data_IF_995023708144
#
_entry.id   IF_995023708144
#
_cell.length_a   1.000
_cell.length_b   1.000
_cell.length_c   1.000
_cell.angle_alpha   90.00
_cell.angle_beta   90.00
_cell.angle_gamma   90.00
#
_symmetry.space_group_name_H-M   'P 1'
#
loop_
_entity.id
_entity.type
_entity.pdbx_description
1 polymer ?
#
# COMPACT_ATOMS: atom_id res chain seq x y z
N UNK A 1 6.65 37.46 19.26
CA UNK A 1 7.02 37.23 17.46
C UNK A 1 6.89 35.71 17.47
N UNK A 2 6.63 35.23 18.79
CA UNK A 2 6.73 33.43 18.68
C UNK A 2 5.03 33.49 18.78
N UNK A 3 4.06 34.13 19.13
CA UNK A 3 2.63 34.11 19.76
C UNK A 3 1.86 33.62 17.79
N UNK A 4 2.70 34.71 17.05
CA UNK A 4 2.19 34.80 15.64
C UNK A 4 1.61 33.35 14.67
N UNK A 5 3.18 32.85 14.85
CA UNK A 5 3.37 31.95 13.80
C UNK A 5 3.14 30.39 14.44
N UNK A 6 2.34 30.74 16.03
CA UNK A 6 1.88 29.23 16.73
C UNK A 6 0.24 29.15 16.24
N UNK A 7 -0.39 30.78 15.96
CA UNK A 7 -1.84 30.76 16.09
C UNK A 7 -2.03 30.17 13.84
N UNK A 8 -1.44 30.87 13.23
CA UNK A 8 -1.31 30.69 12.14
C UNK A 8 -0.86 28.73 11.54
N UNK A 9 0.20 28.22 12.39
CA UNK A 9 0.13 27.16 12.44
C UNK A 9 -0.74 26.18 12.60
N UNK A 10 -1.93 26.53 13.84
CA UNK A 10 -3.12 25.86 14.38
C UNK A 10 -3.97 26.12 13.88
N UNK A 11 -4.50 27.19 12.67
CA UNK A 11 -5.26 27.82 11.62
C UNK A 11 -4.84 26.44 10.18
N UNK A 12 -3.85 26.38 9.91
CA UNK A 12 -3.55 25.34 9.06
C UNK A 12 -3.83 24.30 9.17
N UNK A 13 -3.20 23.60 10.76
CA UNK A 13 -3.49 22.18 10.86
C UNK A 13 -5.43 22.19 11.01
N UNK A 14 -6.13 23.07 11.36
CA UNK A 14 -7.58 22.78 11.38
C UNK A 14 -7.98 22.79 10.46
N UNK A 15 -7.37 23.83 9.19
CA UNK A 15 -8.01 24.10 7.68
C UNK A 15 -7.92 22.59 7.16
N UNK A 16 -6.67 21.68 7.37
CA UNK A 16 -6.03 20.93 6.64
C UNK A 16 -6.78 19.68 7.47
N UNK A 17 -7.16 19.30 8.48
CA UNK A 17 -7.90 18.27 9.09
C UNK A 17 -9.41 18.50 8.28
N UNK A 18 -10.12 19.76 7.94
CA UNK A 18 -11.24 19.80 7.63
C UNK A 18 -11.33 18.96 6.32
N UNK A 19 -10.21 19.81 5.42
CA UNK A 19 -10.17 19.30 3.96
C UNK A 19 -9.92 17.59 3.90
N UNK A 20 -9.26 16.85 4.93
CA UNK A 20 -9.12 15.44 5.40
C UNK A 20 -10.59 14.61 5.24
N UNK A 21 -11.16 15.45 6.00
CA UNK A 21 -12.76 14.74 6.79
C UNK A 21 -13.11 14.75 4.92
N UNK A 22 -13.70 15.98 4.23
CA UNK A 22 -14.28 15.98 3.06
C UNK A 22 -13.41 14.97 2.21
N UNK A 23 -12.58 15.06 2.10
CA UNK A 23 -12.05 13.85 1.17
C UNK A 23 -11.90 12.67 1.45
N UNK A 24 -12.08 12.01 2.58
CA UNK A 24 -12.73 10.83 2.94
C UNK A 24 -14.10 10.41 2.60
N UNK A 25 -14.27 9.00 2.00
CA UNK A 25 -15.03 8.24 1.65
C UNK A 25 -15.58 7.64 2.18
N UNK A 26 -16.56 7.38 3.13
CA UNK A 26 -16.80 6.35 4.33
C UNK A 26 -18.02 5.40 3.21
N UNK A 27 -18.08 4.07 4.01
CA UNK A 27 -18.43 2.82 3.27
C UNK A 27 -18.71 2.23 4.00
N UNK A 28 -19.55 1.24 3.96
CA UNK A 28 -20.03 0.50 4.87
C UNK A 28 -18.36 -0.58 5.37
N UNK A 29 -17.90 -0.69 6.23
CA UNK A 29 -17.10 -1.55 6.94
C UNK A 29 -16.09 -0.40 6.53
N UNK A 30 -15.71 -0.26 5.93
CA UNK A 30 -14.62 0.43 5.49
C UNK A 30 -14.83 2.35 5.17
N UNK A 31 -13.05 2.94 5.24
CA UNK A 31 -13.12 4.13 4.55
C UNK A 31 -12.12 4.31 3.50
N UNK A 32 -11.86 4.58 2.46
CA UNK A 32 -11.38 5.26 1.56
C UNK A 32 -10.99 7.05 1.30
N UNK A 33 -9.42 7.09 1.41
CA UNK A 33 -8.67 8.36 1.14
C UNK A 33 -7.93 8.10 -0.23
N UNK A 34 -8.22 9.35 -1.34
CA UNK A 34 -7.38 9.16 -2.31
C UNK A 34 -6.48 10.19 -1.83
N UNK A 35 -5.35 10.36 -2.59
CA UNK A 35 -3.63 11.46 -2.36
C UNK A 35 -3.53 11.38 -3.52
N UNK A 36 -3.93 12.62 -4.58
CA UNK A 36 -3.39 13.15 -5.69
C UNK A 36 -1.96 13.44 -5.79
N UNK A 37 -1.00 13.87 -6.46
CA UNK A 37 0.13 14.20 -6.82
C UNK A 37 0.43 15.91 -6.77
N UNK A 38 1.12 16.06 -6.00
CA UNK A 38 1.09 17.69 -5.76
C UNK A 38 1.36 18.51 -7.56
N UNK A 39 0.59 19.30 -8.30
CA UNK A 39 0.84 19.85 -8.99
C UNK A 39 1.95 20.29 -9.59
N UNK A 40 2.70 21.46 -8.50
CA UNK A 40 3.95 22.13 -8.64
C UNK A 40 5.01 21.56 -7.90
N UNK A 41 5.90 21.76 -8.57
CA UNK A 41 7.64 21.05 -8.23
C UNK A 41 8.48 21.43 -7.36
N UNK A 42 7.67 22.44 -6.38
CA UNK A 42 7.96 23.00 -5.12
C UNK A 42 7.90 22.75 -3.56
N UNK A 43 6.74 21.63 -3.34
CA UNK A 43 6.26 21.63 -2.25
C UNK A 43 6.36 20.01 -2.23
N UNK A 44 7.41 19.22 -1.82
CA UNK A 44 7.26 18.11 -1.54
C UNK A 44 7.36 17.71 -0.19
N UNK A 45 7.93 18.56 0.52
CA UNK A 45 8.33 18.24 1.62
C UNK A 45 7.55 19.16 2.91
N UNK A 46 6.43 19.81 2.67
CA UNK A 46 4.99 20.22 3.30
C UNK A 46 4.33 19.04 3.11
N UNK A 47 4.53 18.96 1.76
CA UNK A 47 2.80 17.95 1.33
C UNK A 47 3.18 16.17 2.03
N UNK A 48 4.39 15.92 1.88
CA UNK A 48 4.94 14.76 2.84
C UNK A 48 4.89 14.74 4.58
N UNK A 49 5.14 15.67 4.65
CA UNK A 49 5.05 16.05 6.48
C UNK A 49 3.02 15.88 6.81
N UNK A 50 2.39 16.90 5.90
CA UNK A 50 1.15 16.36 6.30
C UNK A 50 0.63 15.13 6.06
N UNK A 51 1.06 14.58 5.02
CA UNK A 51 0.80 13.00 4.50
C UNK A 51 0.49 12.07 6.07
N UNK A 52 2.01 12.00 6.75
CA UNK A 52 2.20 11.61 7.80
C UNK A 52 1.33 11.84 8.95
N UNK A 53 1.04 12.82 9.23
CA UNK A 53 0.01 13.87 10.10
C UNK A 53 -1.22 12.82 9.89
N UNK A 54 -1.96 12.95 8.88
CA UNK A 54 -3.48 12.20 8.30
C UNK A 54 -2.92 10.76 8.91
N UNK A 55 -2.16 10.40 7.71
CA UNK A 55 -1.75 8.56 8.42
C UNK A 55 -2.21 8.20 9.45
N UNK A 56 -1.13 8.75 10.66
CA UNK A 56 -0.94 9.01 12.01
C UNK A 56 -2.39 9.01 12.57
N UNK A 57 -3.20 10.00 12.33
CA UNK A 57 -4.50 10.52 12.53
C UNK A 57 -5.62 9.42 12.47
N UNK A 58 -5.62 9.14 11.12
CA UNK A 58 -6.59 8.06 10.37
C UNK A 58 -6.41 6.83 11.20
N UNK A 59 -5.42 5.85 11.28
CA UNK A 59 -4.65 4.80 11.90
C UNK A 59 -5.12 4.61 13.03
N UNK A 60 -5.40 5.49 14.38
CA UNK A 60 -5.75 5.50 15.33
C UNK A 60 -7.04 5.24 15.42
N UNK A 61 -7.91 5.19 14.10
CA UNK A 61 -9.47 5.11 14.54
C UNK A 61 -9.85 3.76 13.42
N UNK A 62 -8.91 3.24 12.94
CA UNK A 62 -9.28 1.90 12.33
C UNK A 62 -8.34 0.83 12.81
N UNK A 63 -8.94 -0.53 12.76
CA UNK A 63 -8.36 -1.63 13.31
C UNK A 63 -7.24 -2.11 12.35
N UNK A 64 -7.42 -1.65 11.35
CA UNK A 64 -6.26 -2.46 9.84
C UNK A 64 -6.21 -0.81 8.98
N UNK A 65 -5.26 -0.33 8.39
CA UNK A 65 -5.04 1.00 7.24
C UNK A 65 -3.73 0.12 6.14
N UNK A 66 -4.58 -0.02 5.14
CA UNK A 66 -3.86 -0.46 4.28
C UNK A 66 -3.25 0.63 3.10
N UNK A 67 -2.06 0.79 2.33
CA UNK A 67 -1.79 2.02 2.08
C UNK A 67 -1.20 1.66 0.72
N UNK A 68 -1.56 1.74 -0.23
CA UNK A 68 -1.07 1.37 -1.60
C UNK A 68 -0.12 2.66 -2.01
N UNK A 69 0.96 2.18 -2.51
CA UNK A 69 2.33 2.40 -2.49
C UNK A 69 2.57 3.20 -4.02
N UNK A 70 1.86 2.81 -4.60
CA UNK A 70 2.44 2.14 -6.13
C UNK A 70 3.23 1.48 -6.63
N UNK A 71 3.25 1.83 -7.64
CA UNK A 71 4.49 1.08 -8.90
C UNK A 71 6.22 1.82 -8.38
N UNK A 72 6.90 1.28 -7.36
CA UNK A 72 7.95 1.48 -7.25
C UNK A 72 8.75 2.30 -5.97
N UNK A 73 9.72 2.83 -6.00
CA UNK A 73 10.59 2.78 -4.60
C UNK A 73 9.90 4.51 -4.07
N UNK A 74 9.73 4.95 -4.79
CA UNK A 74 9.27 7.09 -4.67
C UNK A 74 9.00 7.15 -3.74
N UNK A 75 7.75 6.15 -2.97
CA UNK A 75 6.57 6.34 -1.83
C UNK A 75 7.89 6.15 -0.42
N UNK A 76 8.72 4.92 -0.65
CA UNK A 76 9.61 4.98 0.47
C UNK A 76 10.84 6.11 0.66
N UNK A 77 11.44 6.64 -0.69
CA UNK A 77 12.07 7.82 -1.07
C UNK A 77 11.74 8.93 -0.29
N UNK A 78 10.09 9.11 -0.68
CA UNK A 78 9.56 10.14 0.02
C UNK A 78 9.29 10.45 1.06
N UNK A 79 9.86 9.11 2.08
CA UNK A 79 9.45 9.17 3.99
C UNK A 79 7.97 9.45 4.45
N UNK A 80 7.17 9.00 3.16
CA UNK A 80 5.46 9.10 3.71
C UNK A 80 5.28 8.52 4.53
N UNK A 81 5.95 6.89 4.62
CA UNK A 81 5.61 6.30 5.27
C UNK A 81 6.88 5.68 6.54
N UNK A 82 7.36 5.97 7.66
CA UNK A 82 8.22 5.77 8.80
C UNK A 82 8.45 4.85 9.35
N UNK A 83 7.13 4.11 9.14
CA UNK A 83 6.77 2.82 10.17
C UNK A 83 5.40 2.44 9.66
N UNK A 84 5.47 1.04 9.10
CA UNK A 84 4.42 0.03 8.92
C UNK A 84 4.22 -1.21 10.13
N UNK A 85 3.51 -1.85 10.26
CA UNK A 85 3.40 -3.26 10.57
C UNK A 85 4.11 -4.37 10.00
N UNK A 86 3.39 -4.10 8.77
CA UNK A 86 3.45 -5.09 7.90
C UNK A 86 3.72 -4.29 6.20
N UNK A 87 5.00 -5.11 5.56
CA UNK A 87 5.44 -4.40 4.30
C UNK A 87 5.35 -5.59 3.14
N UNK A 88 4.18 -5.19 2.61
CA UNK A 88 3.75 -6.33 1.43
C UNK A 88 4.38 -5.66 0.39
N UNK A 89 5.68 -6.45 -0.14
CA UNK A 89 5.80 -6.73 -1.91
C UNK A 89 5.04 -7.35 -2.88
N UNK A 90 4.70 -6.62 -3.84
CA UNK A 90 4.08 -7.66 -4.99
C UNK A 90 4.87 -7.28 -6.25
N UNK A 91 5.25 -8.22 -7.25
CA UNK A 91 5.72 -8.88 -8.50
C UNK A 91 5.05 -9.62 -9.25
N UNK A 92 5.29 -9.32 -9.90
CA UNK A 92 5.33 -10.51 -11.33
C UNK A 92 6.43 -11.65 -11.19
N UNK A 93 6.16 -12.72 -12.17
CA UNK A 93 7.26 -13.87 -12.45
C UNK A 93 8.61 -13.28 -13.46
N UNK A 94 8.79 -12.20 -13.99
CA UNK A 94 9.58 -11.71 -14.42
C UNK A 94 11.03 -11.41 -14.01
N UNK A 95 11.88 -11.50 -14.67
CA UNK A 95 12.91 -11.21 -13.67
C UNK A 95 13.38 -9.99 -13.32
N UNK A 96 13.01 -8.96 -14.02
CA UNK A 96 12.84 -7.40 -14.12
C UNK A 96 12.22 -7.01 -12.77
N UNK A 97 10.83 -7.81 -12.32
CA UNK A 97 10.05 -7.43 -11.00
C UNK A 97 10.71 -7.81 -10.19
N UNK A 98 11.34 -8.98 -9.96
CA UNK A 98 11.84 -9.28 -8.60
C UNK A 98 12.96 -8.70 -8.29
N UNK A 99 13.89 -8.45 -9.69
CA UNK A 99 15.37 -7.34 -9.49
C UNK A 99 14.99 -6.07 -8.87
N UNK A 100 13.72 -5.35 -9.22
CA UNK A 100 12.64 -4.27 -8.86
C UNK A 100 12.50 -4.59 -7.11
N UNK A 101 11.99 -5.46 -6.85
CA UNK A 101 11.60 -5.74 -5.50
C UNK A 101 12.69 -6.18 -4.66
N UNK A 102 13.94 -6.22 -5.12
CA UNK A 102 15.05 -6.12 -4.17
C UNK A 102 15.77 -5.02 -4.14
N UNK A 103 15.48 -4.08 -4.83
CA UNK A 103 16.06 -2.03 -4.43
C UNK A 103 15.27 -2.31 -4.07
N UNK A 104 13.84 -2.31 -3.72
CA UNK A 104 12.82 -1.91 -2.95
C UNK A 104 12.77 -2.07 -1.21
N UNK A 105 13.16 -3.58 -1.59
CA UNK A 105 13.63 -4.33 0.38
C UNK A 105 14.56 -3.43 0.79
N UNK A 106 15.86 -3.16 -0.10
CA UNK A 106 17.01 -2.16 0.18
C UNK A 106 16.89 -1.20 0.63
N UNK A 107 15.65 -0.45 0.28
CA UNK A 107 16.04 1.07 0.78
C UNK A 107 14.53 1.43 1.54
N UNK A 108 13.79 -0.09 1.88
CA UNK A 108 12.98 -0.20 2.52
C UNK A 108 13.37 -0.34 4.44
N UNK A 109 14.96 -1.09 4.21
CA UNK A 109 15.33 -1.96 5.41
C UNK A 109 16.02 0.01 5.90
N UNK A 110 16.35 0.84 5.05
CA UNK A 110 16.96 1.97 5.36
C UNK A 110 15.90 2.63 5.94
N UNK A 111 14.61 3.44 5.33
CA UNK A 111 14.21 3.85 5.30
C UNK A 111 12.93 3.73 6.34
N UNK A 112 12.05 2.57 6.55
CA UNK A 112 10.79 2.22 6.61
C UNK A 112 11.13 0.93 7.91
N UNK A 113 10.83 1.71 8.85
CA UNK A 113 10.40 0.54 10.19
C UNK A 113 9.48 0.15 9.87
N UNK A 114 9.36 -1.46 9.68
CA UNK A 114 8.47 -2.74 9.81
C UNK A 114 8.74 -3.58 10.77
N UNK A 115 7.75 -4.30 10.84
CA UNK A 115 7.55 -5.83 12.18
C UNK A 115 8.04 -6.99 11.28
N UNK A 116 7.14 -7.30 9.88
CA UNK A 116 7.46 -8.14 8.92
C UNK A 116 7.68 -7.28 7.35
N UNK A 117 8.12 -8.57 6.47
CA UNK A 117 7.85 -8.13 5.22
C UNK A 117 7.71 -9.28 4.57
N UNK A 118 7.31 -9.71 3.41
CA UNK A 118 6.67 -10.48 2.82
C UNK A 118 6.50 -10.35 1.55
N UNK A 119 6.17 -11.17 0.42
CA UNK A 119 6.22 -11.32 -0.83
C UNK A 119 5.01 -11.83 -1.32
N UNK A 120 4.23 -11.35 -2.28
CA UNK A 120 3.36 -11.86 -3.41
C UNK A 120 3.65 -12.03 -4.64
N UNK A 121 3.61 -12.69 -5.62
CA UNK A 121 3.77 -13.25 -7.11
C UNK A 121 2.75 -13.15 -7.90
N UNK A 122 2.40 -11.90 -8.29
CA UNK A 122 1.24 -11.83 -9.16
C UNK A 122 1.01 -12.15 -10.41
N UNK A 123 -0.45 -12.47 -11.54
CA UNK A 123 -0.38 -13.15 -12.59
C UNK A 123 0.64 -14.06 -12.90
N UNK A 124 1.22 -15.11 -12.56
CA UNK A 124 1.27 -16.88 -12.40
C UNK A 124 0.91 -17.31 -13.23
N UNK A 125 2.05 -17.46 -14.22
CA UNK A 125 1.05 -18.31 -15.65
C UNK A 125 1.29 -19.78 -15.47
N UNK A 126 2.33 -20.26 -15.10
CA UNK A 126 2.50 -21.55 -14.70
C UNK A 126 3.22 -21.46 -13.50
N UNK A 127 2.39 -22.50 -13.03
CA UNK A 127 3.00 -22.57 -11.33
C UNK A 127 4.54 -23.54 -11.27
N UNK A 128 4.86 -23.54 -12.29
CA UNK A 128 6.30 -24.63 -12.26
C UNK A 128 7.69 -23.41 -12.22
N UNK A 129 7.07 -22.22 -12.65
CA UNK A 129 7.36 -21.12 -12.60
C UNK A 129 8.26 -20.78 -11.26
N UNK A 130 7.23 -21.15 -10.01
CA UNK A 130 7.32 -20.53 -8.73
C UNK A 130 8.55 -21.63 -8.11
N UNK A 131 8.60 -22.47 -8.57
CA UNK A 131 9.71 -23.64 -7.89
C UNK A 131 10.68 -23.37 -8.64
N UNK A 132 11.31 -22.40 -9.60
CA UNK A 132 12.44 -21.64 -9.78
C UNK A 132 12.36 -20.48 -9.65
N UNK A 133 11.82 -19.67 -9.18
CA UNK A 133 11.76 -18.53 -8.61
C UNK A 133 12.46 -18.14 -7.31
N UNK A 134 13.89 -17.19 -7.91
CA UNK A 134 14.38 -16.91 -6.42
C UNK A 134 13.55 -15.71 -5.86
N UNK A 135 13.12 -16.12 -4.98
CA UNK A 135 12.33 -14.45 -3.80
C UNK A 135 13.42 -14.04 -2.96
N UNK A 136 14.92 -14.20 -2.87
CA UNK A 136 16.20 -13.63 -2.64
C UNK A 136 16.06 -13.58 -1.01
N UNK A 137 15.52 -14.60 -0.30
CA UNK A 137 15.09 -14.66 0.45
C UNK A 137 13.83 -13.93 1.23
N UNK A 138 13.37 -13.60 1.17
CA UNK A 138 12.07 -13.24 1.28
C UNK A 138 10.77 -14.03 1.53
N UNK A 139 10.08 -14.42 2.51
CA UNK A 139 8.76 -14.79 2.89
C UNK A 139 7.78 -14.91 1.55
N UNK A 140 7.66 -15.98 0.63
CA UNK A 140 6.73 -15.91 -0.61
C UNK A 140 5.39 -16.37 0.33
N UNK A 141 4.69 -15.49 0.42
CA UNK A 141 3.36 -15.06 0.90
C UNK A 141 2.22 -16.27 0.74
N UNK A 142 1.74 -15.86 -1.59
CA UNK A 142 1.10 -16.29 -2.30
C UNK A 142 1.97 -16.16 -3.65
N UNK A 143 1.47 -17.27 -4.77
CA UNK A 143 1.61 -16.92 -5.54
C UNK A 143 0.05 -17.10 -6.40
N UNK A 144 -0.22 -16.06 -6.62
CA UNK A 144 -1.42 -15.58 -7.26
C UNK A 144 -1.72 -16.16 -8.65
N UNK A 145 -2.32 -17.05 -9.47
CA UNK A 145 -2.50 -17.13 -10.82
C UNK A 145 -3.11 -16.18 -11.78
N UNK A 146 -2.79 -15.95 -12.94
CA UNK A 146 -3.77 -15.11 -13.70
C UNK A 146 -4.81 -15.32 -13.74
N UNK A 147 -5.77 -14.61 -13.10
CA UNK A 147 -7.63 -14.77 -13.20
C UNK A 147 -7.98 -14.44 -14.45
N UNK A 148 -8.82 -14.84 -15.48
CA UNK A 148 -9.63 -14.71 -16.15
C UNK A 148 -10.92 -13.59 -16.31
N UNK A 149 -11.25 -14.04 -14.67
CA UNK A 149 -12.43 -13.53 -14.78
C UNK A 149 -12.21 -12.20 -13.95
N UNK A 150 -11.65 -12.01 -13.37
CA UNK A 150 -10.90 -11.06 -12.42
C UNK A 150 -10.48 -10.11 -14.12
N UNK A 151 -9.29 -10.48 -15.13
CA UNK A 151 -9.65 -9.20 -15.88
C UNK A 151 -10.36 -9.41 -16.98
N UNK A 152 -11.37 -9.74 -16.69
CA UNK A 152 -12.67 -9.17 -17.30
C UNK A 152 -13.86 -8.58 -16.81
N UNK A 153 -14.13 -8.44 -15.42
CA UNK A 153 -13.96 -7.63 -14.38
C UNK A 153 -13.39 -6.24 -14.64
N UNK A 154 -12.23 -6.41 -14.62
CA UNK A 154 -11.63 -4.91 -15.01
C UNK A 154 -11.78 -4.37 -16.24
N UNK A 155 -11.70 -5.27 -17.46
CA UNK A 155 -11.99 -4.96 -18.60
C UNK A 155 -14.11 -3.85 -19.04
N UNK A 156 -14.52 -4.65 -17.81
CA UNK A 156 -16.04 -4.71 -17.91
C UNK A 156 -16.33 -3.08 -17.14
N UNK A 157 -15.58 -2.70 -16.55
CA UNK A 157 -15.64 -1.52 -15.14
C UNK A 157 -16.11 -2.32 -14.00
N UNK A 158 -16.34 -3.34 -13.88
CA UNK A 158 -17.02 -4.09 -12.60
C UNK A 158 -16.24 -3.91 -11.68
N UNK A 159 -16.76 -3.98 -10.24
CA UNK A 159 -15.97 -4.02 -8.48
C UNK A 159 -15.46 -5.80 -8.33
N UNK A 160 -14.28 -5.32 -8.36
CA UNK A 160 -13.62 -6.79 -8.08
C UNK A 160 -14.30 -6.98 -6.18
N UNK A 161 -15.06 -6.36 -5.57
CA UNK A 161 -15.72 -7.16 -4.36
C UNK A 161 -17.12 -8.00 -4.92
N UNK A 162 -17.42 -8.06 -6.27
CA UNK A 162 -18.20 -8.69 -6.78
C UNK A 162 -17.65 -9.83 -7.16
N UNK A 163 -16.36 -10.03 -7.17
CA UNK A 163 -15.73 -11.48 -7.05
C UNK A 163 -16.22 -12.40 -6.31
N UNK A 164 -16.56 -13.79 -6.85
CA UNK A 164 -17.07 -14.80 -5.96
C UNK A 164 -15.94 -15.06 -4.81
N UNK A 165 -16.32 -15.68 -3.78
CA UNK A 165 -15.50 -15.64 -2.46
C UNK A 165 -14.26 -16.55 -2.62
N UNK A 166 -14.45 -18.09 -3.54
CA UNK A 166 -14.08 -18.79 -4.46
C UNK A 166 -12.81 -18.50 -5.37
N UNK A 167 -13.11 -17.23 -5.71
CA UNK A 167 -12.02 -17.03 -6.08
C UNK A 167 -10.77 -17.18 -6.12
N UNK A 168 -10.04 -17.95 -7.28
CA UNK A 168 -8.13 -18.38 -6.99
C UNK A 168 -8.00 -16.89 -6.60
N UNK A 169 -7.99 -15.71 -6.97
CA UNK A 169 -7.33 -14.08 -6.07
C UNK A 169 -7.83 -14.17 -4.72
N UNK A 170 -9.13 -14.39 -4.84
CA UNK A 170 -10.03 -13.91 -3.36
C UNK A 170 -8.70 -14.71 -1.79
N UNK A 171 -8.69 -16.01 -2.68
CA UNK A 171 -8.83 -17.46 -1.96
C UNK A 171 -6.93 -17.02 -1.45
N UNK A 172 -6.28 -16.76 -2.40
CA UNK A 172 -4.94 -16.64 -2.27
C UNK A 172 -4.37 -15.63 -1.32
N UNK A 173 -5.32 -14.32 -1.46
CA UNK A 173 -4.95 -13.13 -0.54
C UNK A 173 -5.45 -13.36 0.75
N UNK A 174 -6.54 -13.92 0.48
CA UNK A 174 -6.99 -14.08 2.16
C UNK A 174 -5.81 -15.34 2.57
N UNK A 175 -5.33 -16.38 2.28
CA UNK A 175 -4.17 -17.16 2.63
C UNK A 175 -3.11 -16.26 3.03
N UNK A 176 -2.96 -15.28 2.04
CA UNK A 176 -1.62 -14.84 2.19
C UNK A 176 -1.97 -13.64 3.24
N UNK A 177 -2.80 -12.91 3.73
CA UNK A 177 -2.89 -12.41 4.39
C UNK A 177 -3.11 -13.16 6.46
N UNK A 178 -3.23 -14.53 6.41
CA UNK A 178 -3.54 -14.93 7.51
C UNK A 178 -1.78 -15.60 7.16
N UNK A 179 -1.39 -16.16 6.22
CA UNK A 179 0.21 -16.47 6.50
C UNK A 179 0.87 -14.90 7.32
N UNK A 180 1.04 -13.83 6.81
CA UNK A 180 1.60 -12.78 7.48
C UNK A 180 0.69 -12.40 8.54
N UNK A 181 0.08 -13.39 9.03
CA UNK A 181 -0.56 -12.82 10.52
C UNK A 181 -1.48 -11.68 10.82
N UNK A 182 -1.99 -11.04 9.46
CA UNK A 182 -2.93 -10.08 9.54
C UNK A 182 -4.26 -10.53 9.70
N UNK A 183 -4.48 -11.55 9.47
CA UNK A 183 -5.90 -12.06 9.18
C UNK A 183 -5.92 -13.25 10.59
N UNK A 184 -6.96 -13.25 11.45
CA UNK A 184 -7.24 -14.71 12.58
C UNK A 184 -7.72 -15.91 11.61
#
# INVERSE_FOLDING_TARGET
VEDGNTKEAMELLSESRYKIAEAIVEKEGFAFLAIGRPESAGCYCRINSYLKEVITMISEQFDYVVIDGEAGIEQINRRVMEKVTHLLLISDTSKKGLEVIKTIENVAMELVKYDRIGLIVNRVEDPAMIERLDTRGLELLAAIPSDKKLALYDFEGRSIMELPEESPVVVNVRDAMQKFGILL
#
